data_IF_794417802302
#
_entry.id   IF_794417802302
#
_cell.length_a   1.000
_cell.length_b   1.000
_cell.length_c   1.000
_cell.angle_alpha   90.00
_cell.angle_beta   90.00
_cell.angle_gamma   90.00
#
_symmetry.space_group_name_H-M   'P 1'
#
loop_
_entity.id
_entity.type
_entity.pdbx_description
1 polymer ?
#
# COMPACT_ATOMS: atom_id res chain seq x y z
N UNK A 1 -5.18 -7.09 6.34
CA UNK A 1 -3.99 -5.49 6.27
C UNK A 1 -4.31 -4.63 7.51
N UNK A 2 -2.99 -4.41 7.92
CA UNK A 2 -2.84 -3.63 8.74
C UNK A 2 -1.78 -2.78 8.75
N UNK A 3 -1.93 -1.71 10.15
CA UNK A 3 -0.68 -0.59 10.27
C UNK A 3 0.64 -1.98 9.94
N UNK A 4 1.65 -1.60 9.04
CA UNK A 4 2.66 -2.31 9.20
C UNK A 4 3.35 -2.74 8.28
N UNK A 5 2.31 -3.75 7.54
CA UNK A 5 1.83 -4.39 6.40
C UNK A 5 2.74 -4.09 4.91
N UNK A 6 3.51 -4.68 4.60
CA UNK A 6 3.86 -4.48 3.32
C UNK A 6 2.60 -4.77 2.07
N UNK A 7 2.64 -4.05 1.15
CA UNK A 7 2.41 -4.35 -0.13
C UNK A 7 2.68 -4.28 -1.24
N UNK A 8 2.15 -5.06 -2.30
CA UNK A 8 2.69 -4.42 -3.76
C UNK A 8 1.36 -4.05 -4.47
N UNK A 9 1.82 -3.48 -5.84
CA UNK A 9 0.82 -2.57 -6.86
C UNK A 9 1.58 -2.80 -7.75
N UNK A 10 0.67 -3.52 -8.74
CA UNK A 10 1.34 -3.58 -9.84
C UNK A 10 1.56 -2.14 -10.86
N UNK A 11 2.59 -1.80 -11.44
CA UNK A 11 2.51 -0.56 -12.26
C UNK A 11 2.33 0.94 -11.36
N UNK A 12 2.72 0.53 -10.32
CA UNK A 12 2.58 2.21 -9.47
C UNK A 12 3.99 3.27 -10.39
N UNK A 13 4.80 2.59 -10.76
CA UNK A 13 5.44 3.65 -11.36
C UNK A 13 6.19 3.05 -12.73
N UNK A 14 5.17 2.70 -13.19
CA UNK A 14 6.07 2.20 -14.73
C UNK A 14 5.46 0.51 -14.33
N UNK A 15 6.72 0.30 -14.84
CA UNK A 15 6.63 -1.59 -15.49
C UNK A 15 7.05 -2.63 -14.66
N UNK A 16 7.61 -1.88 -13.17
CA UNK A 16 7.81 -3.15 -12.38
C UNK A 16 6.81 -2.21 -11.01
N UNK A 17 6.36 -3.88 -10.73
CA UNK A 17 5.79 -3.43 -9.03
C UNK A 17 6.51 -2.85 -8.42
N UNK A 18 5.58 -2.08 -7.44
CA UNK A 18 5.70 -1.23 -6.50
C UNK A 18 5.69 -1.94 -5.31
N UNK A 19 6.80 -2.24 -4.27
CA UNK A 19 6.55 -2.16 -2.72
C UNK A 19 6.97 -1.30 -2.27
N UNK A 20 5.28 -1.20 -0.92
CA UNK A 20 5.51 -0.57 0.17
C UNK A 20 4.64 -0.64 1.29
N UNK A 21 4.53 0.19 2.24
CA UNK A 21 4.37 -0.60 3.57
C UNK A 21 3.01 0.29 4.02
N UNK A 22 1.88 -0.17 4.66
CA UNK A 22 1.20 0.62 5.31
C UNK A 22 1.04 1.93 6.10
N UNK A 23 1.00 3.03 6.56
CA UNK A 23 1.63 3.45 7.43
C UNK A 23 0.44 3.45 8.55
N UNK A 24 -1.07 3.95 7.76
CA UNK A 24 -1.92 4.47 8.78
C UNK A 24 -3.14 3.31 7.85
N UNK A 25 -4.54 3.20 8.54
CA UNK A 25 -5.84 3.25 8.04
C UNK A 25 -6.46 3.82 9.24
N UNK A 26 -7.48 4.27 8.58
CA UNK A 26 -8.54 4.72 9.22
C UNK A 26 -9.62 4.45 8.30
N UNK A 27 -10.59 4.98 8.87
CA UNK A 27 -12.16 4.46 8.30
C UNK A 27 -12.30 4.56 7.09
N UNK A 28 -11.81 5.94 6.23
CA UNK A 28 -11.74 6.31 5.00
C UNK A 28 -11.03 5.66 4.39
N UNK A 29 -9.41 5.59 4.61
CA UNK A 29 -8.66 5.51 3.82
C UNK A 29 -7.40 4.76 4.29
N UNK A 30 -6.54 4.71 3.61
CA UNK A 30 -5.12 3.60 3.83
C UNK A 30 -4.34 4.49 3.22
N UNK A 31 -3.12 4.73 4.16
CA UNK A 31 -1.78 5.39 3.86
C UNK A 31 -0.73 4.61 3.46
N UNK A 32 -0.43 4.72 2.22
CA UNK A 32 0.76 3.71 1.70
C UNK A 32 1.89 4.61 1.69
N UNK A 33 3.44 4.12 2.26
CA UNK A 33 4.69 4.77 1.95
C UNK A 33 5.32 4.01 0.94
N UNK A 34 5.15 4.30 -0.56
CA UNK A 34 5.83 3.43 -1.00
C UNK A 34 7.75 3.71 -0.82
N UNK A 35 8.46 2.40 -1.23
CA UNK A 35 9.84 2.44 -0.64
C UNK A 35 10.60 3.26 -1.82
N UNK A 36 10.21 3.31 -2.88
CA UNK A 36 10.79 4.45 -3.96
C UNK A 36 9.94 5.40 -3.96
N UNK A 37 9.87 6.22 -3.54
CA UNK A 37 8.96 7.43 -3.89
C UNK A 37 8.67 7.96 -2.45
N UNK A 38 9.39 9.13 -2.50
CA UNK A 38 8.91 9.50 -1.13
C UNK A 38 7.79 10.35 -1.02
N UNK A 39 7.09 10.00 -0.12
CA UNK A 39 5.67 10.72 0.37
C UNK A 39 4.56 9.83 1.12
N UNK A 40 3.71 10.18 1.03
CA UNK A 40 2.70 9.46 1.61
C UNK A 40 1.24 9.31 0.52
N UNK A 41 0.82 8.09 0.10
CA UNK A 41 -0.12 8.12 -0.49
C UNK A 41 -1.43 7.57 -0.18
N UNK A 42 -2.55 8.67 -0.17
CA UNK A 42 -3.83 8.06 0.65
C UNK A 42 -4.70 6.92 -0.40
N UNK A 43 -5.10 6.18 -0.19
CA UNK A 43 -6.30 5.67 -0.72
C UNK A 43 -6.97 5.14 -0.49
N UNK A 44 -8.40 5.41 -0.82
CA UNK A 44 -9.74 4.90 0.07
C UNK A 44 -10.04 3.40 -0.06
N UNK A 45 -10.49 3.00 0.34
CA UNK A 45 -10.99 2.02 1.01
C UNK A 45 -11.10 1.16 -0.18
N UNK A 46 -11.84 1.55 -1.11
CA UNK A 46 -12.17 0.57 -2.02
C UNK A 46 -11.05 0.70 -3.59
N UNK A 47 -9.92 1.62 -2.91
CA UNK A 47 -8.99 1.49 -3.79
C UNK A 47 -7.93 0.57 -3.48
N UNK A 48 -8.10 0.49 -2.07
CA UNK A 48 -6.92 -0.05 -1.36
C UNK A 48 -7.12 -1.52 -1.35
N UNK A 49 -8.22 -2.01 -2.00
CA UNK A 49 -8.58 -3.05 -2.25
C UNK A 49 -8.06 -4.14 -3.45
N UNK A 50 -6.86 -3.00 -3.95
CA UNK A 50 -5.93 -3.64 -5.73
C UNK A 50 -4.70 -3.57 -4.47
N UNK A 51 -4.60 -3.21 -3.76
CA UNK A 51 -3.22 -3.45 -2.88
C UNK A 51 -3.38 -5.18 -2.69
N UNK A 52 -1.84 -5.74 -2.72
CA UNK A 52 -1.79 -6.89 -2.48
C UNK A 52 -0.75 -6.85 -1.22
N UNK A 53 -1.04 -7.61 -0.02
CA UNK A 53 -0.73 -7.82 1.24
C UNK A 53 0.24 -8.38 0.95
N UNK A 54 1.32 -8.25 1.35
CA UNK A 54 2.53 -9.20 1.28
C UNK A 54 3.13 -10.21 2.66
N UNK A 55 3.40 -10.88 2.89
CA UNK A 55 4.26 -11.78 4.24
C UNK A 55 3.11 -11.91 5.10
N UNK A 56 1.59 -12.04 4.70
CA UNK A 56 0.96 -11.93 5.99
C UNK A 56 0.63 -12.93 6.28
N UNK A 57 0.72 -13.52 6.85
CA UNK A 57 0.73 -15.14 7.36
C UNK A 57 -0.09 -15.15 8.01
N UNK A 58 -0.34 -15.09 8.49
CA UNK A 58 -1.17 -15.32 9.25
C UNK A 58 -1.06 -15.33 10.38
#
# INVERSE_FOLDING_TARGET
MKTGDRVVKDKVMGSSPAHGTIEKITQDYVVVIWDEVNGHWHYTKEQAKSLEVLGERG
#
